data_IF_669154561489
#
_entry.id   IF_669154561489
#
_cell.length_a   1.000
_cell.length_b   1.000
_cell.length_c   1.000
_cell.angle_alpha   90.00
_cell.angle_beta   90.00
_cell.angle_gamma   90.00
#
_symmetry.space_group_name_H-M   'P 1'
#
loop_
_entity.id
_entity.type
_entity.pdbx_description
1 polymer ?
#
# COMPACT_ATOMS: atom_id res chain seq x y z
N UNK A 1 13.68 -8.75 -7.51
CA UNK A 1 13.07 -9.82 -7.08
C UNK A 1 12.82 -9.10 -5.40
N UNK A 2 13.86 -8.81 -5.04
CA UNK A 2 13.65 -7.86 -3.39
C UNK A 2 12.02 -7.10 -3.70
N UNK A 3 12.37 -6.11 -4.49
CA UNK A 3 11.29 -5.14 -5.01
C UNK A 3 10.28 -5.42 -5.54
N UNK A 4 10.07 -6.65 -6.07
CA UNK A 4 8.49 -7.20 -6.40
C UNK A 4 8.14 -8.06 -5.50
N UNK A 5 8.71 -8.68 -4.56
CA UNK A 5 7.97 -9.52 -3.46
C UNK A 5 7.56 -8.26 -2.28
N UNK A 6 8.32 -7.26 -1.91
CA UNK A 6 8.06 -6.21 -0.90
C UNK A 6 6.71 -5.69 -1.45
N UNK A 7 6.63 -5.20 -3.06
CA UNK A 7 5.36 -5.15 -3.93
C UNK A 7 4.32 -5.63 -3.14
N UNK A 8 4.18 -7.06 -3.82
CA UNK A 8 3.53 -7.94 -3.77
C UNK A 8 2.73 -8.51 -2.37
N UNK A 9 3.48 -8.52 -1.09
CA UNK A 9 3.07 -8.36 -0.16
C UNK A 9 2.74 -7.27 0.55
N UNK A 10 3.19 -6.30 0.80
CA UNK A 10 2.77 -5.02 0.98
C UNK A 10 1.49 -5.13 -0.11
N UNK A 11 0.85 -4.81 -1.01
CA UNK A 11 -0.67 -5.06 -1.21
C UNK A 11 -1.56 -5.57 -0.71
N UNK A 12 -0.85 -7.08 -0.07
CA UNK A 12 -1.58 -7.89 0.48
C UNK A 12 -2.31 -7.00 2.42
N UNK A 13 -1.00 -6.39 2.86
CA UNK A 13 -1.78 -5.90 4.12
C UNK A 13 -2.32 -4.34 3.66
N UNK A 14 -2.19 -4.06 2.46
CA UNK A 14 -3.03 -2.55 1.87
C UNK A 14 -4.59 -2.95 1.75
N UNK A 15 -5.03 -4.15 1.79
CA UNK A 15 -6.32 -4.65 1.32
C UNK A 15 -7.79 -3.50 1.55
N UNK A 16 -7.55 -2.55 1.52
CA UNK A 16 -8.61 -1.80 2.14
C UNK A 16 -9.61 -1.94 0.96
N UNK A 17 -9.32 -2.02 -0.58
CA UNK A 17 -10.13 -2.07 -1.71
C UNK A 17 -10.49 -3.53 -1.44
N UNK A 18 -10.25 -4.20 -0.99
CA UNK A 18 -11.15 -5.52 -0.98
C UNK A 18 -11.91 -5.82 0.20
N UNK A 19 -11.69 -4.79 0.91
CA UNK A 19 -12.87 -4.84 2.13
C UNK A 19 -14.54 -4.16 1.23
N UNK A 20 -14.25 -3.30 0.54
CA UNK A 20 -15.44 -2.37 -0.26
C UNK A 20 -16.02 -3.46 -1.55
N UNK A 21 -15.48 -4.67 -1.37
CA UNK A 21 -15.82 -5.79 -2.23
C UNK A 21 -16.63 -6.47 -1.75
N UNK A 22 -17.14 -6.34 -0.65
CA UNK A 22 -17.65 -7.65 0.25
C UNK A 22 -19.28 -7.79 -0.29
N UNK A 23 -19.88 -8.49 -0.88
CA UNK A 23 -21.02 -8.91 -1.41
C UNK A 23 -22.39 -7.69 -0.75
N UNK A 24 -23.11 -7.23 -1.42
CA UNK A 24 -24.31 -6.83 -0.23
C UNK A 24 -24.64 -8.16 0.31
N UNK A 25 -25.25 -8.08 1.73
CA UNK A 25 -25.98 -8.87 2.62
C UNK A 25 -27.39 -10.21 1.54
N UNK A 26 -26.01 -11.04 2.09
CA UNK A 26 -27.58 -12.53 1.58
C UNK A 26 -26.79 -13.83 0.69
N UNK A 27 -25.33 -13.75 0.11
CA UNK A 27 -25.33 -14.38 -0.73
C UNK A 27 -24.06 -15.84 0.14
N UNK A 28 -24.00 -17.06 -0.59
CA UNK A 28 -22.39 -17.68 -0.39
C UNK A 28 -21.54 -16.79 -0.54
N UNK A 29 -19.99 -16.95 -0.58
CA UNK A 29 -18.93 -16.93 -1.25
C UNK A 29 -18.99 -16.66 -2.37
N UNK A 30 -18.87 -15.94 -3.19
CA UNK A 30 -18.54 -15.93 -4.38
C UNK A 30 -17.18 -16.00 -4.86
N UNK A 31 -16.65 -16.84 -4.76
CA UNK A 31 -15.41 -17.50 -5.34
C UNK A 31 -15.06 -16.70 -7.04
N UNK A 32 -16.14 -17.19 -7.82
CA UNK A 32 -15.98 -16.00 -9.36
C UNK A 32 -15.43 -14.89 -9.20
N UNK A 33 -15.96 -14.34 -7.76
CA UNK A 33 -15.44 -12.44 -8.05
C UNK A 33 -14.16 -12.47 -7.73
N UNK A 34 -13.41 -13.17 -7.14
CA UNK A 34 -11.83 -12.91 -7.40
C UNK A 34 -10.87 -13.25 -8.67
N UNK A 35 -11.40 -14.48 -9.06
CA UNK A 35 -11.04 -15.02 -10.38
C UNK A 35 -11.80 -13.89 -11.94
N UNK A 36 -12.75 -13.26 -11.97
CA UNK A 36 -12.99 -11.96 -12.76
C UNK A 36 -12.12 -11.18 -12.61
N UNK A 37 -11.84 -10.84 -11.22
CA UNK A 37 -11.57 -9.34 -10.94
C UNK A 37 -9.71 -9.63 -11.23
N UNK A 38 -9.33 -10.86 -10.59
CA UNK A 38 -7.64 -11.38 -11.17
C UNK A 38 -7.77 -11.58 -13.06
N UNK A 39 -8.43 -11.97 -13.88
CA UNK A 39 -8.37 -11.81 -14.88
C UNK A 39 -8.80 -10.78 -16.15
N UNK A 40 -9.52 -9.90 -15.12
CA UNK A 40 -9.66 -8.32 -15.61
C UNK A 40 -8.47 -7.93 -15.50
N UNK A 41 -8.11 -7.45 -14.50
CA UNK A 41 -6.70 -6.62 -13.83
C UNK A 41 -5.36 -7.52 -14.68
N UNK A 42 -5.26 -8.97 -15.26
CA UNK A 42 -4.29 -9.46 -15.51
C UNK A 42 -4.21 -8.91 -17.31
N UNK A 43 -6.20 -8.59 -18.11
CA UNK A 43 -5.76 -8.59 -19.35
C UNK A 43 -5.50 -6.67 -19.51
N UNK A 44 -5.85 -5.72 -18.34
CA UNK A 44 -5.85 -4.57 -18.75
C UNK A 44 -4.32 -4.47 -17.88
N UNK A 45 -3.57 -5.13 -17.49
CA UNK A 45 -2.04 -4.73 -17.80
C UNK A 45 -1.46 -5.40 -19.03
N UNK A 46 -2.00 -6.02 -19.66
CA UNK A 46 -1.58 -6.08 -21.54
C UNK A 46 -1.93 -4.79 -22.02
N UNK A 47 -2.54 -3.76 -21.44
CA UNK A 47 -2.51 -2.56 -22.29
C UNK A 47 -1.12 -1.39 -22.45
N UNK A 48 -0.70 -1.06 -21.24
CA UNK A 48 0.71 -0.66 -21.08
C UNK A 48 1.73 -1.56 -21.67
N UNK A 49 1.81 -2.58 -21.17
CA UNK A 49 2.90 -3.35 -22.33
C UNK A 49 2.89 -3.17 -23.56
N UNK A 50 1.66 -3.58 -24.32
CA UNK A 50 1.56 -3.50 -25.79
C UNK A 50 1.82 -2.22 -26.12
N UNK A 51 1.41 -1.09 -25.34
CA UNK A 51 2.00 0.81 -25.65
C UNK A 51 3.32 0.80 -25.25
N UNK A 52 4.24 -0.17 -24.60
CA UNK A 52 5.53 -0.12 -24.45
C UNK A 52 6.15 -0.24 -25.59
N UNK A 53 5.62 -1.81 -25.85
CA UNK A 53 6.59 -2.67 -27.24
C UNK A 53 6.14 -1.82 -28.23
N UNK A 54 5.48 -1.20 -28.62
CA UNK A 54 4.97 -0.22 -30.21
C UNK A 54 6.05 0.85 -29.74
N UNK A 55 6.24 1.26 -28.23
CA UNK A 55 7.01 2.32 -28.77
C UNK A 55 8.70 1.84 -28.78
N UNK A 56 9.44 1.02 -28.77
CA UNK A 56 10.29 0.56 -28.95
C UNK A 56 10.06 -0.09 -30.88
N UNK A 57 9.39 -0.74 -31.39
CA UNK A 57 9.20 -0.36 -32.93
C UNK A 57 8.90 0.87 -33.73
N UNK A 58 8.30 1.93 -32.96
CA UNK A 58 7.84 3.04 -33.79
C UNK A 58 9.69 3.92 -33.48
N UNK A 59 9.96 3.88 -32.73
CA UNK A 59 11.30 4.62 -32.41
C UNK A 59 12.49 3.96 -31.05
N UNK A 60 13.17 3.38 -31.60
CA UNK A 60 13.65 2.40 -30.76
C UNK A 60 14.83 3.48 -30.75
N UNK A 61 15.30 4.33 -31.48
CA UNK A 61 16.49 5.70 -31.09
C UNK A 61 15.83 6.32 -29.65
N UNK A 62 14.57 6.58 -29.45
CA UNK A 62 14.11 7.82 -28.80
C UNK A 62 13.90 6.98 -27.17
N UNK A 63 13.48 5.83 -27.69
CA UNK A 63 13.51 4.03 -26.71
C UNK A 63 14.06 4.13 -25.54
N UNK A 64 15.72 4.00 -26.48
CA UNK A 64 16.78 3.82 -25.84
C UNK A 64 17.52 4.88 -24.79
N UNK A 65 16.96 5.63 -25.42
CA UNK A 65 17.71 7.27 -24.39
C UNK A 65 16.58 7.55 -23.47
N UNK A 66 15.37 7.36 -23.71
CA UNK A 66 14.14 7.30 -22.27
C UNK A 66 14.78 6.46 -21.42
N UNK A 67 14.92 5.58 -21.41
CA UNK A 67 14.91 4.17 -21.01
C UNK A 67 16.37 4.20 -20.42
N UNK A 68 17.52 4.84 -20.53
CA UNK A 68 18.81 5.23 -19.89
C UNK A 68 18.29 6.67 -18.72
N UNK A 69 17.50 7.56 -19.07
CA UNK A 69 17.36 8.76 -18.60
C UNK A 69 15.79 8.29 -17.76
N UNK A 70 14.50 8.10 -18.07
CA UNK A 70 13.53 8.20 -17.37
C UNK A 70 12.59 7.39 -18.35
N UNK A 71 12.58 6.00 -17.94
CA UNK A 71 11.83 5.18 -18.72
C UNK A 71 9.94 5.33 -18.62
N UNK A 72 9.74 6.54 -17.19
CA UNK A 72 8.48 6.90 -16.95
C UNK A 72 7.64 7.77 -18.08
N UNK A 73 8.72 8.48 -18.92
CA UNK A 73 8.96 9.61 -19.86
C UNK A 73 8.27 9.01 -21.34
N UNK A 74 8.73 7.56 -21.75
CA UNK A 74 8.84 6.77 -22.94
C UNK A 74 6.87 7.35 -23.36
N UNK A 75 5.99 6.61 -22.75
CA UNK A 75 4.74 6.72 -22.91
C UNK A 75 3.98 8.26 -23.20
N UNK A 76 4.41 9.33 -22.06
CA UNK A 76 3.98 10.54 -22.64
C UNK A 76 4.56 11.26 -23.89
N UNK A 77 5.86 11.04 -24.02
CA UNK A 77 6.43 11.35 -25.16
C UNK A 77 5.78 11.01 -26.32
N UNK A 78 5.85 9.47 -26.55
CA UNK A 78 5.44 8.84 -27.37
C UNK A 78 3.59 9.20 -28.35
N UNK A 79 3.00 9.56 -27.28
CA UNK A 79 1.67 10.14 -27.54
C UNK A 79 1.75 11.39 -27.93
N UNK A 80 2.81 12.68 -27.21
CA UNK A 80 2.94 13.82 -27.81
C UNK A 80 3.20 13.97 -29.13
N UNK A 81 4.35 13.01 -29.78
CA UNK A 81 4.91 13.04 -30.73
C UNK A 81 4.18 12.28 -31.96
N UNK A 82 3.24 11.16 -32.16
CA UNK A 82 2.69 10.31 -32.76
C UNK A 82 1.28 10.35 -32.81
N UNK A 83 0.60 10.90 -31.63
CA UNK A 83 -0.89 10.78 -32.14
C UNK A 83 -1.55 12.17 -32.38
N UNK A 84 -2.70 12.39 -32.94
CA UNK A 84 -3.29 13.92 -33.16
C UNK A 84 -4.20 13.89 -31.84
N UNK A 85 -4.06 15.44 -32.39
CA UNK A 85 -4.76 16.31 -30.70
C UNK A 85 -5.89 15.51 -30.09
N UNK A 86 -6.59 15.48 -30.73
CA UNK A 86 -7.64 15.05 -30.11
C UNK A 86 -7.28 13.20 -29.28
N UNK A 87 -6.73 12.80 -29.53
CA UNK A 87 -6.45 11.27 -28.81
C UNK A 87 -5.22 11.81 -27.81
N UNK A 88 -4.92 12.77 -27.93
CA UNK A 88 -4.01 13.35 -26.80
C UNK A 88 -4.58 13.52 -25.71
N UNK A 89 -6.04 14.61 -25.89
CA UNK A 89 -6.42 15.52 -24.74
C UNK A 89 -7.42 14.00 -24.02
N UNK A 90 -7.85 13.17 -24.99
CA UNK A 90 -8.86 11.68 -24.29
C UNK A 90 -7.32 10.96 -23.56
N UNK A 91 -5.86 10.71 -23.87
CA UNK A 91 -5.18 10.08 -22.97
C UNK A 91 -5.16 10.65 -21.62
N UNK A 92 -4.52 12.04 -21.58
CA UNK A 92 -4.21 12.36 -20.70
C UNK A 92 -5.35 13.02 -19.56
N UNK A 93 -6.74 13.15 -20.29
CA UNK A 93 -8.00 13.43 -19.56
C UNK A 93 -8.01 11.87 -18.53
N UNK A 94 -7.70 10.83 -19.30
CA UNK A 94 -8.20 9.97 -19.01
C UNK A 94 -7.04 9.66 -17.99
N UNK A 95 -5.94 9.66 -17.50
CA UNK A 95 -4.45 9.23 -17.14
C UNK A 95 -5.15 10.42 -16.00
N UNK A 96 -5.21 11.62 -16.36
CA UNK A 96 -5.26 12.48 -15.09
C UNK A 96 -6.55 11.91 -13.96
N UNK A 97 -7.54 12.07 -14.57
CA UNK A 97 -8.80 11.70 -14.08
C UNK A 97 -8.81 10.29 -13.33
N UNK A 98 -7.77 9.26 -13.53
CA UNK A 98 -7.61 7.68 -12.99
C UNK A 98 -6.26 8.35 -11.85
N UNK A 99 -5.47 9.03 -12.03
CA UNK A 99 -4.56 9.77 -10.79
C UNK A 99 -5.44 10.15 -9.82
N UNK A 100 -6.33 11.09 -10.43
CA UNK A 100 -7.13 11.89 -9.15
C UNK A 100 -8.17 11.19 -8.31
N UNK A 101 -8.91 9.63 -9.35
CA UNK A 101 -9.37 9.56 -8.39
C UNK A 101 -8.38 7.94 -7.20
N UNK A 102 -7.68 7.69 -7.48
CA UNK A 102 -6.61 6.69 -6.83
C UNK A 102 -5.80 8.00 -5.65
N UNK A 103 -5.62 9.04 -6.20
CA UNK A 103 -4.90 9.70 -4.99
C UNK A 103 -5.79 10.32 -4.28
N UNK A 104 -7.75 10.54 -4.02
CA UNK A 104 -8.52 10.81 -3.25
C UNK A 104 -9.04 9.75 -2.45
N UNK A 105 -8.28 8.40 -2.90
CA UNK A 105 -8.92 7.27 -1.78
C UNK A 105 -7.37 6.90 -0.81
N UNK A 106 -6.15 7.32 -1.50
CA UNK A 106 -4.71 7.31 -0.86
C UNK A 106 -5.04 8.21 0.11
N UNK A 107 -5.44 9.03 -0.15
CA UNK A 107 -5.47 10.41 1.13
C UNK A 107 -6.47 10.02 2.34
N UNK A 108 -7.58 9.77 1.61
CA UNK A 108 -9.28 9.61 2.67
C UNK A 108 -8.24 8.56 3.66
N UNK A 109 -8.12 6.88 3.40
CA UNK A 109 -8.14 6.26 4.13
C UNK A 109 -7.12 6.43 5.46
N UNK A 110 -5.85 6.95 5.19
CA UNK A 110 -5.10 7.27 6.37
C UNK A 110 -5.89 8.45 7.09
N UNK A 111 -6.45 9.03 6.99
CA UNK A 111 -7.66 10.60 7.66
C UNK A 111 -8.11 9.87 7.98
N UNK A 112 -9.11 8.53 7.23
CA UNK A 112 -10.34 8.41 8.09
C UNK A 112 -9.40 8.11 9.39
N UNK A 113 -8.90 6.81 8.95
CA UNK A 113 -7.88 5.85 10.00
C UNK A 113 -7.80 7.13 10.91
N UNK A 114 -6.96 8.22 11.43
CA UNK A 114 -6.57 9.23 12.18
C UNK A 114 -7.83 9.64 13.27
N UNK A 115 -8.37 9.66 12.26
CA UNK A 115 -10.37 10.59 12.48
C UNK A 115 -10.72 9.44 13.87
N UNK A 116 -10.92 8.37 13.19
CA UNK A 116 -11.51 7.23 13.63
C UNK A 116 -10.60 6.44 15.32
N UNK A 117 -9.52 6.44 14.63
CA UNK A 117 -8.66 5.49 16.08
C UNK A 117 -8.03 6.10 16.38
N UNK A 118 -7.19 7.51 16.25
CA UNK A 118 -6.55 8.76 17.08
C UNK A 118 -7.50 9.69 17.85
N UNK A 119 -8.24 10.26 17.48
CA UNK A 119 -8.91 11.32 17.63
C UNK A 119 -10.11 11.36 18.23
N UNK A 120 -10.85 10.36 17.80
CA UNK A 120 -12.10 10.04 18.33
C UNK A 120 -12.18 9.40 19.59
N UNK A 121 -11.09 8.62 20.08
CA UNK A 121 -10.92 7.91 21.56
C UNK A 121 -10.61 9.14 22.48
N UNK A 122 -10.10 9.96 22.02
CA UNK A 122 -9.56 10.93 22.91
C UNK A 122 -10.58 12.46 23.09
N UNK A 123 -11.25 12.32 22.25
CA UNK A 123 -12.70 13.33 22.16
C UNK A 123 -13.91 12.52 22.47
N UNK A 124 -14.52 12.02 23.46
CA UNK A 124 -15.56 11.25 23.50
C UNK A 124 -16.84 12.44 23.45
N UNK A 125 -17.79 12.17 22.59
CA UNK A 125 -18.93 12.57 22.52
C UNK A 125 -19.28 13.46 21.18
N UNK A 126 -17.76 13.26 20.05
CA UNK A 126 -17.60 14.00 18.51
C UNK A 126 -18.43 13.71 18.13
N UNK A 127 -19.70 14.91 17.53
CA UNK A 127 -20.88 14.77 16.65
C UNK A 127 -20.06 14.33 15.39
N UNK A 128 -21.13 14.21 14.30
CA UNK A 128 -21.38 13.53 12.99
C UNK A 128 -20.29 14.98 12.10
N UNK A 129 -21.15 15.76 12.38
CA UNK A 129 -19.99 17.47 12.07
C UNK A 129 -19.01 17.67 12.13
N UNK A 130 -18.37 17.59 13.42
CA UNK A 130 -17.41 17.71 13.85
C UNK A 130 -16.36 16.53 13.55
N UNK A 131 -16.71 15.43 13.31
CA UNK A 131 -15.91 14.20 12.20
C UNK A 131 -15.60 14.63 11.20
N UNK A 132 -16.61 15.00 10.31
CA UNK A 132 -16.18 15.04 9.24
C UNK A 132 -15.41 16.39 8.63
N UNK A 133 -15.43 17.60 9.41
CA UNK A 133 -14.67 18.80 9.76
C UNK A 133 -13.28 17.91 9.70
N UNK A 134 -13.21 17.51 10.90
CA UNK A 134 -11.84 16.68 11.54
C UNK A 134 -11.20 15.80 10.23
N UNK A 135 -11.76 15.22 9.80
CA UNK A 135 -11.52 14.24 8.69
C UNK A 135 -11.05 15.04 7.76
N UNK A 136 -11.94 16.15 7.15
CA UNK A 136 -11.48 16.67 6.03
C UNK A 136 -10.28 17.39 6.38
N UNK A 137 -9.71 18.41 7.61
CA UNK A 137 -8.52 19.09 7.81
C UNK A 137 -7.82 17.72 8.26
N UNK A 138 -7.57 16.88 8.77
CA UNK A 138 -6.55 15.87 8.34
C UNK A 138 -6.45 15.46 6.56
N UNK A 139 -7.23 15.06 6.11
CA UNK A 139 -6.68 14.89 4.16
C UNK A 139 -6.13 16.09 4.11
N UNK A 140 -6.15 17.53 4.35
CA UNK A 140 -5.60 19.03 3.91
C UNK A 140 -4.24 18.43 4.53
N UNK A 141 -3.91 18.09 5.92
CA UNK A 141 -2.64 18.09 6.63
C UNK A 141 -2.18 17.13 5.88
N UNK A 142 -2.68 15.58 5.84
CA UNK A 142 -1.86 14.76 4.39
C UNK A 142 -1.31 15.19 3.59
N UNK A 143 -2.25 15.49 2.94
CA UNK A 143 -1.94 16.50 1.12
C UNK A 143 -0.60 17.38 1.86
N UNK A 144 -0.86 18.24 2.34
CA UNK A 144 0.79 19.50 2.95
C UNK A 144 1.57 18.53 2.39
N UNK A 145 1.94 17.05 3.81
CA UNK A 145 3.10 16.15 3.82
C UNK A 145 3.25 15.83 2.92
N UNK A 146 2.30 15.21 2.04
CA UNK A 146 2.66 14.15 0.81
C UNK A 146 3.54 15.46 -0.53
N UNK A 147 2.89 16.23 -0.09
CA UNK A 147 2.95 17.49 -1.04
C UNK A 147 4.60 17.90 -0.97
N UNK A 148 5.01 18.19 0.39
CA UNK A 148 6.13 18.76 0.53
C UNK A 148 7.32 17.41 0.56
N UNK A 149 7.31 15.73 0.66
CA UNK A 149 7.93 15.34 0.51
C UNK A 149 7.86 14.79 -0.74
N UNK A 150 6.88 15.01 -1.87
CA UNK A 150 6.80 15.20 -3.47
C UNK A 150 8.00 15.83 -3.96
N UNK A 151 8.33 17.47 -3.44
CA UNK A 151 8.90 18.34 -4.02
C UNK A 151 10.37 18.38 -3.45
N UNK A 152 10.46 17.61 -1.97
CA UNK A 152 11.80 17.40 -1.53
C UNK A 152 12.48 15.96 -2.38
N UNK A 153 11.80 15.23 -2.99
CA UNK A 153 12.36 13.80 -3.63
C UNK A 153 12.71 14.08 -4.90
N UNK A 154 13.95 13.63 -5.22
CA UNK A 154 14.96 13.56 -6.06
C UNK A 154 14.63 11.93 -6.86
N UNK A 155 13.77 11.19 -6.12
CA UNK A 155 13.50 9.66 -6.15
C UNK A 155 12.46 9.85 -7.60
N UNK A 156 12.79 8.65 -8.24
CA UNK A 156 11.54 8.31 -9.23
C UNK A 156 10.53 7.90 -8.50
N UNK A 157 9.16 7.42 -9.37
CA UNK A 157 8.23 7.33 -8.88
C UNK A 157 7.84 5.77 -8.29
N UNK A 158 8.57 4.96 -9.37
CA UNK A 158 8.86 3.38 -8.78
C UNK A 158 9.52 3.55 -7.66
N UNK A 159 10.69 4.07 -7.67
CA UNK A 159 11.41 4.32 -6.08
C UNK A 159 10.64 4.65 -5.13
N UNK A 160 10.03 5.90 -5.45
CA UNK A 160 9.11 5.92 -3.86
C UNK A 160 7.71 5.13 -3.68
N UNK A 161 7.69 4.60 -4.47
CA UNK A 161 6.68 3.31 -4.66
C UNK A 161 7.07 2.02 -3.87
N UNK A 162 8.47 1.46 -4.33
CA UNK A 162 8.64 0.91 -3.54
C UNK A 162 9.58 0.97 -2.29
N UNK A 163 10.12 1.68 -1.94
CA UNK A 163 10.09 2.30 -0.57
C UNK A 163 9.21 2.40 0.73
N UNK A 164 7.97 3.06 -0.38
CA UNK A 164 6.56 2.66 0.47
C UNK A 164 6.32 1.02 0.74
N UNK A 165 6.45 0.21 -0.12
CA UNK A 165 6.01 -0.65 0.17
C UNK A 165 6.70 -1.75 1.19
N UNK A 166 8.19 -1.32 0.51
CA UNK A 166 8.99 -1.74 1.36
C UNK A 166 8.92 -1.77 3.13
N UNK A 167 8.35 -0.81 3.72
CA UNK A 167 8.11 -0.19 5.02
C UNK A 167 7.16 -0.84 5.58
N UNK A 168 5.85 -1.04 4.70
CA UNK A 168 4.51 -2.26 4.76
C UNK A 168 4.99 -3.71 5.33
N UNK A 169 5.92 -3.91 4.39
CA UNK A 169 6.36 -5.10 4.11
C UNK A 169 6.77 -5.58 5.84
N UNK A 170 8.66 -4.63 6.11
CA UNK A 170 8.83 -4.79 7.07
C UNK A 170 7.63 -4.56 8.48
N UNK A 171 7.18 -3.10 8.70
CA UNK A 171 6.22 -2.87 9.59
C UNK A 171 5.11 -3.75 9.95
N UNK A 172 4.45 -4.28 8.94
CA UNK A 172 2.74 -4.31 9.26
C UNK A 172 2.69 -6.35 9.09
N UNK A 173 3.39 -6.88 7.72
CA UNK A 173 3.18 -8.31 7.30
C UNK A 173 3.56 -9.02 8.26
N UNK A 174 4.70 -9.16 9.15
CA UNK A 174 5.20 -10.10 10.44
C UNK A 174 4.28 -9.84 11.77
N UNK A 175 3.78 -8.87 11.88
CA UNK A 175 2.77 -8.50 13.11
C UNK A 175 1.40 -9.47 12.25
N UNK A 176 1.02 -9.02 10.95
CA UNK A 176 -0.41 -9.25 10.44
C UNK A 176 -0.02 -11.52 10.21
N UNK A 177 0.81 -11.61 9.84
CA UNK A 177 1.05 -13.06 9.44
C UNK A 177 1.20 -13.62 10.85
N UNK A 178 1.40 -13.54 11.67
CA UNK A 178 1.69 -14.24 12.77
C UNK A 178 0.20 -14.04 13.72
N UNK A 179 -0.45 -12.99 13.70
CA UNK A 179 -1.30 -12.91 14.30
C UNK A 179 -2.93 -13.60 13.56
N UNK A 180 -2.61 -14.39 12.48
CA UNK A 180 -3.57 -14.93 11.76
C UNK A 180 -3.30 -16.36 11.63
N UNK A 181 -1.76 -16.77 11.86
CA UNK A 181 -1.77 -17.99 11.75
C UNK A 181 -0.89 -19.12 13.16
N UNK A 182 -0.35 -17.66 14.04
CA UNK A 182 0.20 -18.02 15.55
C UNK A 182 -0.43 -18.08 16.38
N UNK A 183 -0.88 -19.02 17.73
CA UNK A 183 -1.93 -18.97 18.04
C UNK A 183 -1.22 -18.38 19.54
N UNK A 184 0.12 -17.77 19.40
CA UNK A 184 0.69 -17.32 20.70
C UNK A 184 1.11 -15.86 20.70
N UNK A 185 0.50 -15.11 19.30
CA UNK A 185 0.30 -13.70 19.20
C UNK A 185 0.61 -12.96 19.75
N UNK A 186 0.69 -12.02 20.67
CA UNK A 186 0.52 -10.94 21.32
C UNK A 186 1.05 -9.52 21.03
N UNK A 187 0.04 -8.62 21.16
CA UNK A 187 -0.20 -7.10 21.37
C UNK A 187 1.33 -6.81 21.77
N UNK A 188 2.33 -6.89 22.60
CA UNK A 188 3.35 -6.20 23.36
C UNK A 188 4.70 -6.78 21.71
N UNK A 189 4.81 -8.35 21.49
CA UNK A 189 5.21 -8.61 20.34
C UNK A 189 4.87 -8.31 19.07
N UNK A 190 3.78 -7.78 18.66
CA UNK A 190 3.18 -7.13 17.50
C UNK A 190 3.86 -5.56 17.04
N UNK A 191 3.87 -4.35 18.45
CA UNK A 191 4.82 -3.57 18.91
C UNK A 191 6.21 -3.88 18.55
N UNK A 192 6.81 -4.79 19.18
CA UNK A 192 7.89 -5.22 19.45
C UNK A 192 9.19 -5.19 17.87
N UNK A 193 8.04 -6.20 17.41
CA UNK A 193 8.55 -6.65 15.85
C UNK A 193 8.61 -5.44 14.71
N UNK A 194 7.09 -4.40 14.97
CA UNK A 194 7.07 -3.34 14.56
C UNK A 194 8.01 -2.33 14.35
N UNK A 195 8.53 -2.00 15.33
CA UNK A 195 9.27 -1.15 15.76
C UNK A 195 11.23 -1.56 15.48
N UNK A 196 11.61 -3.09 15.92
CA UNK A 196 12.85 -3.83 15.99
C UNK A 196 13.42 -3.57 14.09
N UNK A 197 12.01 -4.12 13.41
CA UNK A 197 11.72 -3.92 11.99
C UNK A 197 12.22 -3.25 11.13
N UNK A 198 11.18 -1.83 11.87
CA UNK A 198 11.82 -0.62 10.76
C UNK A 198 12.96 0.27 11.50
N UNK A 199 13.35 -0.26 12.56
CA UNK A 199 14.75 0.63 13.39
C UNK A 199 15.77 -0.49 12.41
N UNK A 200 15.79 -1.64 12.32
CA UNK A 200 16.81 -1.95 11.46
C UNK A 200 16.91 -1.87 9.83
N UNK A 201 15.77 -1.96 9.26
CA UNK A 201 15.49 -1.24 7.77
C UNK A 201 15.60 0.11 7.61
N UNK A 202 15.38 0.71 8.86
CA UNK A 202 16.38 2.33 8.31
C UNK A 202 17.33 2.35 8.57
N UNK A 203 17.88 1.70 9.33
CA UNK A 203 19.63 1.43 9.85
C UNK A 203 19.82 1.28 8.43
N UNK A 204 19.63 0.30 8.35
CA UNK A 204 20.73 -0.67 6.37
C UNK A 204 20.34 0.42 5.81
N UNK A 205 19.21 1.30 5.51
CA UNK A 205 18.89 1.85 4.18
C UNK A 205 20.09 3.39 4.14
N UNK A 206 20.07 3.71 5.36
CA UNK A 206 21.10 4.77 5.62
C UNK A 206 22.58 4.33 5.56
N UNK A 207 23.34 3.19 6.29
CA UNK A 207 24.26 2.43 6.63
C UNK A 207 24.93 1.96 5.55
N UNK A 208 24.20 1.10 5.02
CA UNK A 208 24.60 0.20 4.17
C UNK A 208 23.87 -0.29 2.63
N UNK A 209 23.03 0.65 1.93
CA UNK A 209 21.91 0.57 0.58
C UNK A 209 22.84 -0.69 -0.09
N UNK A 210 23.63 -0.94 -0.05
CA UNK A 210 24.22 -1.69 -1.52
C UNK A 210 25.11 -3.29 -0.49
N UNK A 211 24.80 -3.42 0.49
CA UNK A 211 25.06 -4.92 1.37
C UNK A 211 24.76 -5.88 0.74
N UNK A 212 25.27 -7.18 1.10
CA UNK A 212 25.08 -8.20 0.81
C UNK A 212 23.67 -9.02 0.87
N UNK A 213 23.18 -7.81 2.09
CA UNK A 213 21.72 -8.40 2.12
C UNK A 213 20.66 -7.40 1.97
N UNK A 214 19.41 -7.46 0.82
CA UNK A 214 18.50 -6.31 0.75
C UNK A 214 17.92 -6.06 1.82
N UNK A 215 18.23 -4.99 2.11
CA UNK A 215 17.18 -3.91 3.31
C UNK A 215 15.99 -4.74 3.96
N UNK A 216 15.23 -5.14 2.98
CA UNK A 216 13.76 -5.35 3.27
C UNK A 216 14.14 -6.42 3.70
N UNK A 217 14.48 -7.40 3.43
CA UNK A 217 14.84 -8.71 3.87
C UNK A 217 15.19 -8.79 5.33
N UNK A 218 16.49 -8.31 5.68
CA UNK A 218 16.85 -7.82 7.04
C UNK A 218 16.18 -7.52 7.90
N UNK A 219 15.19 -6.59 7.66
CA UNK A 219 14.24 -5.47 8.52
C UNK A 219 13.10 -7.12 8.50
N UNK A 220 12.56 -7.48 7.46
CA UNK A 220 11.64 -8.16 7.55
C UNK A 220 12.08 -9.29 8.24
N UNK A 221 12.91 -9.88 8.73
CA UNK A 221 13.77 -11.32 9.30
C UNK A 221 13.94 -10.84 11.18
N UNK A 222 14.17 -9.68 11.19
CA UNK A 222 14.26 -8.89 12.52
C UNK A 222 12.71 -8.78 13.25
N UNK A 223 11.98 -8.07 12.12
CA UNK A 223 10.22 -8.14 12.74
C UNK A 223 10.23 -9.54 13.06
N UNK A 224 10.06 -10.69 12.31
CA UNK A 224 9.68 -12.15 13.01
C UNK A 224 10.23 -12.22 14.12
N UNK A 225 11.92 -12.18 13.87
CA UNK A 225 12.59 -12.56 15.62
C UNK A 225 11.70 -11.69 16.56
N UNK A 226 11.58 -10.17 16.38
CA UNK A 226 11.00 -9.35 17.37
C UNK A 226 9.09 -10.33 17.65
N UNK A 227 8.89 -10.72 16.72
CA UNK A 227 7.46 -10.88 16.81
C UNK A 227 7.68 -11.82 18.11
N UNK A 228 8.79 -12.81 17.73
CA UNK A 228 8.90 -14.65 18.46
C UNK A 228 9.37 -13.93 19.61
N UNK A 229 10.40 -12.98 19.71
CA UNK A 229 11.10 -12.61 21.10
C UNK A 229 9.85 -12.29 22.09
N UNK A 230 9.06 -10.99 21.43
CA UNK A 230 8.15 -10.48 22.16
C UNK A 230 7.27 -11.35 22.33
N UNK A 231 6.61 -12.30 21.74
CA UNK A 231 5.55 -13.36 21.84
C UNK A 231 5.68 -14.35 23.04
N UNK A 232 7.05 -14.48 23.14
CA UNK A 232 7.72 -15.62 24.37
C UNK A 232 7.94 -14.99 25.55
N UNK A 233 8.92 -13.54 25.55
CA UNK A 233 8.72 -12.58 26.90
C UNK A 233 7.73 -12.14 27.71
N UNK A 234 6.45 -12.01 26.97
CA UNK A 234 4.99 -11.41 27.59
C UNK A 234 4.48 -12.40 27.58
N UNK A 235 4.49 -13.41 27.80
CA UNK A 235 3.49 -14.44 28.60
C UNK A 235 2.13 -14.99 27.72
N UNK A 236 1.26 -15.79 27.66
CA UNK A 236 0.35 -16.46 27.24
C UNK A 236 -1.11 -14.64 26.95
N UNK A 237 -1.42 -14.72 26.04
CA UNK A 237 -2.35 -14.14 25.39
C UNK A 237 -3.67 -14.37 25.75
N UNK A 238 -4.19 -12.55 26.08
CA UNK A 238 -5.38 -12.31 26.66
C UNK A 238 -6.57 -13.17 25.27
N UNK A 239 -6.95 -14.27 25.44
CA UNK A 239 -8.19 -14.45 25.01
C UNK A 239 -9.12 -13.33 24.84
N UNK A 240 -9.66 -12.15 24.17
CA UNK A 240 -10.55 -11.86 24.30
C UNK A 240 -11.45 -10.95 22.92
N UNK A 241 -10.52 -11.55 22.15
CA UNK A 241 -11.04 -11.67 20.42
C UNK A 241 -12.28 -12.41 20.24
N UNK A 242 -12.11 -13.92 21.00
CA UNK A 242 -13.40 -14.71 21.15
C UNK A 242 -14.39 -15.16 21.21
N UNK A 243 -15.04 -13.76 22.60
CA UNK A 243 -16.41 -13.92 22.92
C UNK A 243 -17.35 -12.89 22.49
N UNK A 244 -16.37 -12.08 21.74
CA UNK A 244 -17.68 -11.27 21.57
C UNK A 244 -18.34 -11.72 19.91
N UNK A 245 -17.52 -12.46 19.22
CA UNK A 245 -18.58 -12.98 18.15
C UNK A 245 -19.28 -13.60 18.16
N UNK A 246 -19.07 -14.53 19.80
CA UNK A 246 -20.38 -15.59 19.77
C UNK A 246 -21.50 -15.17 21.00
N UNK A 247 -20.88 -14.35 21.66
CA UNK A 247 -22.25 -13.52 21.96
C UNK A 247 -22.91 -12.91 21.09
N UNK A 248 -22.71 -12.49 20.18
CA UNK A 248 -23.44 -11.93 19.05
C UNK A 248 -24.24 -12.83 18.25
N UNK A 249 -23.79 -14.43 18.40
CA UNK A 249 -23.87 -15.40 16.96
C UNK A 249 -25.16 -16.10 18.15
N UNK A 250 -25.57 -16.06 19.47
CA UNK A 250 -26.45 -16.65 20.13
C UNK A 250 -27.60 -15.77 20.64
N UNK A 251 -28.05 -14.20 20.07
CA UNK A 251 -29.17 -14.12 19.97
C UNK A 251 -30.17 -13.47 18.90
N UNK A 252 -30.04 -14.20 17.79
CA UNK A 252 -30.41 -13.72 16.82
C UNK A 252 -31.24 -15.62 16.40
#
# INVERSE_FOLDING_TARGET
FCAWSATAVGSLCAAGPLQGVRPGKGGPPAGGGGFLGGTLYFCFALVPLYLAYTAVLVDPEMTARLMAEDTQMILPTLITQYMPLPAQIFFFGALLSAIMSSASAALLAPAVSVTENVIKPFVPGMGDRLQLRVTRLAVVGFAGVVLVLALKSNATIFQMVEQAYSVTLVAAFAPLAFGLYWPRANRTGAIAAAVSGVTVWLALELYAPQGLWPPQLAGLLVSCAGMVAGSLLAGTPSRSVGRTIESRGGKA
#
